data_IF_953655742911
#
_entry.id   IF_953655742911
#
_cell.length_a   1.000
_cell.length_b   1.000
_cell.length_c   1.000
_cell.angle_alpha   90.00
_cell.angle_beta   90.00
_cell.angle_gamma   90.00
#
_symmetry.space_group_name_H-M   'P 1'
#
loop_
_entity.id
_entity.type
_entity.pdbx_description
1 polymer ?
#
# COMPACT_ATOMS: atom_id res chain seq x y z
N UNK A 1 -36.89 -8.78 61.50
CA UNK A 1 -36.95 -10.19 60.74
C UNK A 1 -35.83 -8.91 59.67
N UNK A 2 -34.31 -10.04 59.57
CA UNK A 2 -33.71 -9.16 58.54
C UNK A 2 -33.60 -8.98 57.29
N UNK A 3 -33.81 -8.35 56.81
CA UNK A 3 -34.32 -7.42 55.65
C UNK A 3 -33.04 -8.26 54.55
N UNK A 4 -32.92 -9.54 53.89
CA UNK A 4 -32.35 -9.91 53.06
C UNK A 4 -31.89 -8.67 51.78
N UNK A 5 -30.40 -8.39 51.95
CA UNK A 5 -29.99 -7.29 50.88
C UNK A 5 -30.03 -7.83 49.58
N UNK A 6 -31.20 -7.67 48.53
CA UNK A 6 -31.55 -8.37 47.20
C UNK A 6 -30.21 -7.56 45.94
N UNK A 7 -28.99 -7.50 46.51
CA UNK A 7 -27.95 -7.16 45.51
C UNK A 7 -28.23 -8.02 44.35
N UNK A 8 -27.93 -6.83 43.13
CA UNK A 8 -27.51 -7.26 41.66
C UNK A 8 -26.19 -7.86 41.41
N UNK A 9 -25.87 -8.99 40.67
CA UNK A 9 -24.74 -9.19 40.17
C UNK A 9 -24.04 -7.67 39.54
N UNK A 10 -23.01 -7.41 39.56
CA UNK A 10 -22.16 -6.67 39.43
C UNK A 10 -22.79 -6.31 37.47
N UNK A 11 -22.34 -7.96 36.74
CA UNK A 11 -22.53 -7.23 35.61
C UNK A 11 -23.75 -6.76 35.00
N UNK A 12 -24.88 -7.07 35.97
CA UNK A 12 -26.40 -7.07 35.83
C UNK A 12 -26.56 -5.77 35.62
N UNK A 13 -25.61 -5.06 36.82
CA UNK A 13 -25.68 -3.74 37.27
C UNK A 13 -24.81 -2.56 36.34
N UNK A 14 -23.99 -3.15 35.61
CA UNK A 14 -23.06 -2.57 34.60
C UNK A 14 -23.80 -2.07 33.25
N UNK A 15 -24.54 -3.43 32.95
CA UNK A 15 -25.57 -3.04 31.96
C UNK A 15 -26.76 -2.34 32.01
N UNK A 16 -27.09 -2.34 33.20
CA UNK A 16 -28.41 -1.05 33.38
C UNK A 16 -27.59 0.09 33.54
N UNK A 17 -26.16 0.32 33.71
CA UNK A 17 -25.70 1.73 33.64
C UNK A 17 -25.41 1.51 32.13
N UNK A 18 -24.86 1.15 31.00
CA UNK A 18 -24.59 0.98 29.61
C UNK A 18 -25.98 1.15 29.65
N UNK A 19 -27.16 0.65 29.27
CA UNK A 19 -28.40 1.39 28.41
C UNK A 19 -28.85 2.46 29.31
N UNK A 20 -28.59 2.73 30.35
CA UNK A 20 -28.73 4.21 31.06
C UNK A 20 -28.06 5.90 30.30
N UNK A 21 -26.94 5.31 29.59
CA UNK A 21 -26.11 6.32 28.71
C UNK A 21 -26.75 6.65 27.02
N UNK A 22 -26.77 7.81 27.10
CA UNK A 22 -27.27 8.22 25.46
C UNK A 22 -26.41 8.69 25.26
N UNK A 23 -25.80 8.17 23.67
CA UNK A 23 -25.38 8.46 22.88
C UNK A 23 -24.91 10.22 22.22
N UNK A 24 -23.72 10.50 22.59
CA UNK A 24 -23.66 11.82 22.92
C UNK A 24 -24.28 12.43 21.26
N UNK A 25 -24.91 13.77 20.89
CA UNK A 25 -25.83 14.24 19.76
C UNK A 25 -24.75 15.17 19.83
N UNK A 26 -23.91 15.35 20.18
CA UNK A 26 -23.35 16.88 19.65
C UNK A 26 -21.92 16.57 18.93
N UNK A 27 -21.35 16.64 18.05
CA UNK A 27 -20.22 16.98 16.87
C UNK A 27 -19.64 18.27 16.49
N UNK A 28 -18.15 17.94 16.58
CA UNK A 28 -17.80 19.04 16.11
C UNK A 28 -16.14 18.68 14.82
N UNK A 29 -16.25 19.69 13.96
CA UNK A 29 -15.18 19.23 13.14
C UNK A 29 -13.84 20.09 13.31
N UNK A 30 -12.74 19.47 13.91
CA UNK A 30 -11.47 19.61 14.22
C UNK A 30 -10.43 19.35 13.16
N UNK A 31 -9.39 19.98 13.32
CA UNK A 31 -8.24 19.85 12.26
C UNK A 31 -7.72 18.38 13.11
N UNK A 32 -6.78 17.53 12.11
CA UNK A 32 -6.51 16.19 12.67
C UNK A 32 -5.75 16.17 13.55
N UNK A 33 -4.76 17.16 13.46
CA UNK A 33 -3.14 17.25 14.31
C UNK A 33 -3.97 17.60 15.92
N UNK A 34 -5.46 18.13 16.01
CA UNK A 34 -6.10 18.17 17.71
C UNK A 34 -6.99 16.86 17.80
N UNK A 35 -6.84 15.76 16.76
CA UNK A 35 -8.01 14.87 16.83
C UNK A 35 -7.39 13.59 17.97
N UNK A 36 -5.97 13.62 19.20
CA UNK A 36 -5.41 12.48 19.26
C UNK A 36 -6.47 12.54 20.53
N UNK A 37 -6.33 11.00 20.93
CA UNK A 37 -7.81 10.58 21.53
C UNK A 37 -9.20 11.80 21.99
N UNK A 38 -9.81 11.98 20.72
CA UNK A 38 -11.12 11.96 20.25
C UNK A 38 -11.45 10.86 19.60
N UNK A 39 -13.04 11.01 19.25
CA UNK A 39 -13.65 9.73 19.20
C UNK A 39 -14.86 10.10 17.85
N UNK A 40 -14.07 9.34 16.79
CA UNK A 40 -15.14 9.62 15.53
C UNK A 40 -16.53 9.21 15.33
N UNK A 41 -16.93 10.47 15.05
CA UNK A 41 -18.70 11.05 15.26
C UNK A 41 -19.46 10.18 13.41
N UNK A 42 -18.39 10.11 12.72
CA UNK A 42 -18.77 8.99 11.56
C UNK A 42 -17.84 8.48 11.03
N UNK A 43 -17.84 7.13 10.08
CA UNK A 43 -16.78 6.40 9.59
C UNK A 43 -16.00 7.64 8.41
N UNK A 44 -14.43 7.25 8.80
CA UNK A 44 -13.91 7.99 7.71
C UNK A 44 -13.56 7.16 6.52
N UNK A 45 -13.99 7.24 5.03
CA UNK A 45 -13.83 6.92 3.76
C UNK A 45 -12.87 7.22 3.26
N UNK A 46 -12.10 6.57 2.46
CA UNK A 46 -10.83 6.99 1.30
C UNK A 46 -11.46 8.00 0.17
N UNK A 47 -11.19 9.21 -0.12
CA UNK A 47 -11.56 9.70 -1.51
C UNK A 47 -10.64 9.27 -2.52
N UNK A 48 -9.49 8.58 -2.34
CA UNK A 48 -8.75 8.47 -3.07
C UNK A 48 -8.49 6.74 -3.00
N UNK A 49 -7.46 6.30 -4.72
CA UNK A 49 -6.49 5.13 -4.15
C UNK A 49 -5.42 5.28 -3.33
N UNK A 50 -5.27 4.18 -2.57
CA UNK A 50 -3.25 4.11 -2.24
C UNK A 50 -3.44 2.60 -2.72
N UNK A 51 -2.07 2.36 -2.81
CA UNK A 51 -1.80 3.63 -3.93
C UNK A 51 -2.35 3.98 -5.19
N UNK A 52 -2.37 5.31 -5.24
CA UNK A 52 -2.62 6.15 -6.36
C UNK A 52 -2.22 5.81 -7.91
N UNK A 53 -1.09 5.12 -7.76
CA UNK A 53 -0.23 4.64 -8.83
C UNK A 53 0.19 3.11 -9.15
N UNK A 54 0.70 2.45 -9.93
CA UNK A 54 1.41 1.13 -9.39
C UNK A 54 2.43 1.58 -9.46
N UNK A 55 3.54 0.99 -8.36
CA UNK A 55 4.53 1.46 -7.55
C UNK A 55 5.75 0.09 -7.38
N UNK A 56 6.85 0.17 -7.11
CA UNK A 56 7.57 -0.96 -7.09
C UNK A 56 7.90 -1.21 -5.52
N UNK A 57 7.79 -2.27 -5.50
CA UNK A 57 7.95 -3.23 -3.54
C UNK A 57 9.79 -3.51 -3.66
N UNK A 58 10.64 -2.88 -4.78
CA UNK A 58 11.80 -3.50 -4.48
C UNK A 58 12.53 -2.25 -5.09
N UNK A 59 13.86 -2.27 -4.77
CA UNK A 59 14.97 -1.78 -5.77
C UNK A 59 15.39 -2.40 -6.77
N UNK A 60 15.44 -2.12 -8.04
CA UNK A 60 15.69 -2.77 -9.00
C UNK A 60 15.25 -1.99 -10.22
N UNK A 61 15.31 -2.87 -11.42
CA UNK A 61 14.93 -2.73 -13.00
C UNK A 61 13.39 -2.66 -13.26
N UNK A 62 12.58 -1.73 -13.47
CA UNK A 62 11.48 -1.84 -14.05
C UNK A 62 11.04 -2.71 -15.54
N UNK A 63 10.93 -3.79 -15.96
CA UNK A 63 10.64 -4.41 -16.91
C UNK A 63 9.67 -4.92 -17.74
N UNK A 64 9.59 -5.55 -19.07
CA UNK A 64 8.26 -5.75 -19.18
C UNK A 64 8.81 -7.34 -18.92
N UNK A 65 7.89 -8.28 -17.97
CA UNK A 65 7.81 -9.44 -17.37
C UNK A 65 8.64 -10.15 -18.80
N UNK A 66 8.20 -10.61 -19.79
CA UNK A 66 8.05 -11.54 -21.34
C UNK A 66 9.26 -11.94 -21.31
N UNK A 67 10.03 -10.27 -21.14
CA UNK A 67 11.40 -10.03 -22.06
C UNK A 67 12.80 -10.63 -21.13
N UNK A 68 12.15 -11.19 -20.26
CA UNK A 68 12.77 -11.65 -18.81
C UNK A 68 12.47 -13.06 -18.86
N UNK A 69 11.39 -13.69 -19.83
CA UNK A 69 11.44 -15.37 -19.88
C UNK A 69 12.44 -16.17 -20.27
N UNK A 70 13.22 -17.07 -19.11
CA UNK A 70 13.59 -18.22 -19.50
C UNK A 70 14.77 -17.78 -19.10
N UNK A 71 15.29 -16.10 -18.40
CA UNK A 71 16.38 -15.82 -17.88
C UNK A 71 16.94 -16.80 -16.80
N UNK A 72 18.32 -17.02 -16.32
CA UNK A 72 19.03 -17.91 -15.32
C UNK A 72 20.12 -17.36 -15.49
N UNK A 73 20.78 -17.86 -14.27
CA UNK A 73 22.16 -17.12 -13.84
C UNK A 73 23.59 -17.83 -14.99
N UNK A 74 22.88 -19.25 -16.08
CA UNK A 74 23.81 -19.79 -16.89
C UNK A 74 23.39 -18.99 -18.16
N UNK A 75 22.43 -18.45 -18.08
CA UNK A 75 21.38 -17.75 -19.74
C UNK A 75 20.94 -16.65 -19.52
N UNK A 76 21.58 -15.77 -19.07
CA UNK A 76 20.70 -14.23 -18.79
C UNK A 76 20.18 -13.51 -20.05
N UNK A 77 19.03 -13.10 -19.67
CA UNK A 77 18.30 -12.08 -20.40
C UNK A 77 19.04 -10.65 -20.66
N UNK A 78 19.51 -10.03 -21.89
CA UNK A 78 20.03 -8.51 -21.79
C UNK A 78 19.18 -7.43 -22.32
N UNK A 79 18.88 -6.73 -21.50
CA UNK A 79 17.88 -5.61 -21.78
C UNK A 79 18.86 -4.13 -21.19
N UNK A 80 18.36 -3.53 -22.58
CA UNK A 80 18.67 -2.26 -22.65
C UNK A 80 18.49 -1.24 -21.59
N UNK A 81 19.19 -0.38 -20.83
CA UNK A 81 18.73 0.43 -19.65
C UNK A 81 18.49 1.97 -20.64
N UNK A 82 17.11 2.43 -20.02
CA UNK A 82 16.76 3.67 -21.27
C UNK A 82 16.76 4.87 -20.39
N UNK A 83 16.58 4.41 -19.19
CA UNK A 83 16.69 5.66 -18.16
C UNK A 83 16.13 5.33 -16.60
N UNK A 84 16.10 6.42 -15.47
CA UNK A 84 15.77 5.93 -14.62
C UNK A 84 14.31 6.56 -13.96
N UNK A 85 13.76 5.60 -13.13
CA UNK A 85 12.46 7.08 -12.54
C UNK A 85 12.95 7.28 -10.50
N UNK A 86 12.82 8.11 -10.68
CA UNK A 86 12.90 8.90 -9.51
C UNK A 86 12.24 8.36 -8.93
N UNK A 87 12.48 8.35 -7.51
CA UNK A 87 11.13 8.22 -6.37
C UNK A 87 10.62 9.99 -6.18
N UNK A 88 9.63 9.64 -5.99
CA UNK A 88 8.55 10.73 -6.16
C UNK A 88 8.07 11.82 -7.41
N UNK A 89 8.51 11.05 -8.78
CA UNK A 89 8.68 11.54 -9.58
C UNK A 89 7.55 10.37 -10.79
N UNK A 90 7.11 11.20 -12.12
CA UNK A 90 5.82 10.63 -12.77
C UNK A 90 6.95 9.98 -13.47
N UNK A 91 6.84 8.78 -14.20
CA UNK A 91 7.52 8.13 -14.93
C UNK A 91 7.32 8.35 -16.41
N UNK A 92 7.84 9.34 -16.69
CA UNK A 92 7.67 9.97 -17.98
C UNK A 92 8.25 8.20 -19.28
N UNK A 93 9.02 8.06 -19.16
CA UNK A 93 9.43 7.23 -19.67
C UNK A 93 8.62 5.63 -19.93
N UNK A 94 8.85 5.27 -21.21
CA UNK A 94 7.77 4.23 -21.73
C UNK A 94 8.66 3.26 -22.26
N UNK A 95 8.64 1.88 -21.79
CA UNK A 95 9.50 0.69 -21.99
C UNK A 95 9.48 0.43 -23.62
N UNK A 96 10.64 -0.32 -24.40
CA UNK A 96 10.25 -1.04 -25.83
C UNK A 96 10.50 -2.53 -25.25
N UNK A 97 10.59 -3.25 -26.16
CA UNK A 97 11.31 -4.61 -26.23
C UNK A 97 12.53 -4.65 -25.86
N UNK A 98 13.04 -5.55 -24.96
CA UNK A 98 14.54 -5.90 -24.35
C UNK A 98 15.24 -4.51 -23.88
N UNK A 99 14.06 -3.75 -23.21
CA UNK A 99 14.52 -2.74 -22.51
C UNK A 99 14.00 -2.30 -20.77
N UNK A 100 14.98 -1.84 -20.38
CA UNK A 100 14.37 -1.84 -18.74
C UNK A 100 14.45 -0.25 -18.16
N UNK A 101 13.99 -0.12 -17.32
CA UNK A 101 14.60 1.55 -16.43
C UNK A 101 14.48 1.24 -14.77
N UNK A 102 15.75 1.83 -14.54
CA UNK A 102 16.01 1.60 -12.76
C UNK A 102 15.34 2.60 -12.45
N UNK A 103 14.75 1.68 -11.25
CA UNK A 103 13.59 2.24 -10.37
C UNK A 103 13.69 1.83 -9.16
N UNK A 104 13.02 2.87 -8.05
CA UNK A 104 13.46 2.37 -6.39
C UNK A 104 12.29 2.08 -6.14
N UNK A 105 12.47 1.60 -4.62
CA UNK A 105 10.74 1.19 -3.71
C UNK A 105 10.20 2.08 -3.98
N UNK A 106 9.08 2.04 -4.41
CA UNK A 106 7.91 3.02 -3.95
C UNK A 106 8.27 4.21 -5.25
N UNK A 107 9.07 3.79 -6.28
CA UNK A 107 8.82 4.69 -7.85
C UNK A 107 7.36 4.31 -8.05
N UNK A 108 7.42 4.83 -9.30
CA UNK A 108 6.04 4.50 -10.39
C UNK A 108 6.35 4.18 -11.79
N UNK A 109 5.36 2.95 -11.52
CA UNK A 109 6.05 1.90 -12.45
C UNK A 109 5.66 2.47 -14.11
N UNK A 110 7.05 2.08 -14.82
CA UNK A 110 6.89 3.37 -16.71
C UNK A 110 5.67 2.43 -17.17
N UNK A 111 5.48 3.40 -18.23
CA UNK A 111 4.44 2.93 -19.06
C UNK A 111 4.96 1.53 -19.91
N UNK A 112 4.22 0.57 -20.26
CA UNK A 112 4.56 -0.78 -20.60
C UNK A 112 5.54 -1.97 -19.95
N UNK A 113 5.92 -1.70 -18.58
CA UNK A 113 6.21 -2.32 -17.83
C UNK A 113 5.29 -2.71 -17.10
N UNK A 114 5.41 -4.37 -16.43
CA UNK A 114 4.62 -5.00 -15.59
C UNK A 114 5.07 -5.59 -14.67
N UNK A 115 6.59 -5.67 -14.35
CA UNK A 115 6.90 -6.01 -13.35
C UNK A 115 8.49 -5.64 -12.87
N UNK A 116 8.67 -5.53 -11.57
CA UNK A 116 10.50 -5.31 -11.46
C UNK A 116 11.18 -6.26 -10.94
N UNK A 117 12.62 -6.24 -11.75
CA UNK A 117 13.40 -7.37 -11.13
C UNK A 117 14.46 -6.59 -9.97
N UNK A 118 14.65 -7.26 -8.47
CA UNK A 118 15.55 -6.98 -8.37
C UNK A 118 16.55 -6.98 -8.28
N UNK A 119 17.45 -5.72 -7.94
CA UNK A 119 18.89 -5.29 -8.15
C UNK A 119 19.79 -6.87 -7.55
N UNK A 120 19.54 -7.90 -6.73
CA UNK A 120 20.01 -8.39 -6.45
C UNK A 120 19.70 -9.62 -7.70
N UNK A 121 19.17 -9.72 -8.50
CA UNK A 121 18.74 -10.78 -9.89
C UNK A 121 19.48 -10.16 -10.93
N UNK A 122 20.23 -8.71 -10.99
CA UNK A 122 20.82 -8.65 -11.80
C UNK A 122 22.40 -8.21 -11.85
N UNK A 123 23.19 -7.85 -12.84
CA UNK A 123 24.27 -7.35 -13.40
C UNK A 123 24.45 -6.67 -14.09
N UNK A 124 25.02 -5.68 -13.72
CA UNK A 124 25.23 -4.50 -15.09
C UNK A 124 26.86 -4.87 -15.75
N UNK A 125 26.39 -5.37 -16.88
CA UNK A 125 27.88 -5.29 -18.05
C UNK A 125 28.42 -4.24 -18.71
N UNK A 126 27.55 -3.24 -18.76
CA UNK A 126 27.47 -1.84 -19.71
C UNK A 126 27.43 -0.64 -19.05
N UNK A 127 27.64 0.72 -19.47
CA UNK A 127 27.03 2.04 -19.23
C UNK A 127 25.01 1.80 -19.30
N UNK A 128 24.75 0.95 -20.35
CA UNK A 128 23.35 0.72 -21.19
C UNK A 128 23.17 -0.51 -21.02
N UNK A 129 23.52 -1.63 -20.29
CA UNK A 129 23.37 -2.71 -20.29
C UNK A 129 23.22 -3.73 -19.48
N UNK A 130 22.20 -4.25 -19.29
CA UNK A 130 21.48 -4.81 -17.70
C UNK A 130 21.04 -6.40 -17.99
N UNK A 131 21.71 -7.65 -17.45
CA UNK A 131 21.84 -8.54 -16.99
C UNK A 131 20.86 -9.10 -16.00
N UNK A 132 19.61 -9.64 -16.50
CA UNK A 132 18.50 -10.14 -15.81
C UNK A 132 19.35 -11.73 -16.03
N UNK A 133 19.27 -12.08 -14.08
CA UNK A 133 19.83 -13.28 -13.70
C UNK A 133 18.62 -14.07 -13.24
N UNK A 134 17.68 -13.41 -13.20
CA UNK A 134 16.04 -13.83 -12.76
C UNK A 134 15.12 -14.04 -13.53
N UNK A 135 14.44 -14.50 -14.61
CA UNK A 135 12.93 -13.92 -14.69
C UNK A 135 11.74 -13.78 -13.75
N UNK A 136 10.98 -12.93 -14.08
CA UNK A 136 9.95 -12.37 -13.37
C UNK A 136 8.63 -12.82 -14.09
N UNK A 137 7.29 -12.65 -13.38
CA UNK A 137 6.32 -12.90 -13.40
C UNK A 137 5.73 -11.60 -13.43
N UNK A 138 4.43 -11.30 -14.25
CA UNK A 138 4.03 -10.11 -14.34
C UNK A 138 3.02 -9.91 -13.30
N UNK A 139 3.21 -8.70 -12.89
CA UNK A 139 2.29 -8.18 -11.34
C UNK A 139 3.65 -8.24 -10.39
N UNK A 140 4.87 -8.86 -10.45
CA UNK A 140 5.76 -9.12 -9.08
C UNK A 140 6.75 -8.36 -9.43
N UNK A 141 6.75 -7.67 -7.42
CA UNK A 141 7.27 -6.70 -7.05
C UNK A 141 6.59 -5.26 -7.51
N UNK A 142 5.12 -5.46 -7.58
CA UNK A 142 4.47 -4.26 -7.87
C UNK A 142 3.16 -4.51 -7.09
N UNK A 143 2.83 -3.03 -6.44
CA UNK A 143 1.94 -2.82 -6.09
C UNK A 143 0.82 -2.21 -7.35
N UNK A 144 -0.57 -2.72 -6.78
CA UNK A 144 -1.47 -2.25 -7.93
C UNK A 144 -2.03 -0.91 -7.27
N UNK A 145 -2.71 -0.26 -8.31
CA UNK A 145 -3.54 1.03 -7.72
C UNK A 145 -4.82 0.59 -6.83
N UNK A 146 -4.85 0.77 -5.68
CA UNK A 146 -5.79 1.08 -5.05
C UNK A 146 -5.54 -1.10 -3.91
N UNK A 147 -4.74 -1.46 -4.63
CA UNK A 147 -4.64 -2.38 -3.29
C UNK A 147 -4.68 -2.09 -1.99
N UNK A 148 -4.14 -1.16 -1.23
CA UNK A 148 -4.34 -1.09 0.39
C UNK A 148 -5.70 -0.39 0.14
N UNK A 149 -6.00 0.62 -0.43
CA UNK A 149 -7.18 1.08 -0.08
C UNK A 149 -8.08 1.30 -1.25
N UNK A 150 -9.37 1.13 -1.90
CA UNK A 150 -9.62 1.48 -2.80
C UNK A 150 -10.04 2.89 -2.50
N UNK A 151 -10.90 3.65 -3.36
CA UNK A 151 -12.63 5.01 -3.48
C UNK A 151 -13.41 4.31 -2.38
N UNK A 152 -13.66 5.48 -1.56
CA UNK A 152 -14.95 5.13 -0.94
C UNK A 152 -14.95 3.75 0.40
N UNK A 153 -13.64 3.15 0.10
CA UNK A 153 -13.00 2.24 1.38
C UNK A 153 -13.37 2.76 2.89
N UNK A 154 -14.17 1.97 3.59
CA UNK A 154 -14.53 2.90 4.85
C UNK A 154 -12.75 2.50 5.45
N UNK A 155 -11.94 3.33 5.62
CA UNK A 155 -10.70 3.31 6.69
C UNK A 155 -10.85 3.08 7.85
N UNK A 156 -11.54 3.95 9.17
CA UNK A 156 -12.24 3.61 10.07
C UNK A 156 -13.39 4.00 10.27
N UNK A 157 -13.70 3.09 11.06
CA UNK A 157 -15.55 3.17 11.40
C UNK A 157 -15.58 4.59 12.54
N UNK A 158 -16.66 4.98 12.71
CA UNK A 158 -17.36 5.22 13.28
C UNK A 158 -17.54 5.26 15.35
N UNK A 159 -17.26 5.71 16.08
CA UNK A 159 -16.87 5.34 17.49
C UNK A 159 -15.38 4.87 17.46
N UNK A 160 -14.36 5.22 16.75
CA UNK A 160 -13.14 4.49 17.10
C UNK A 160 -12.38 5.71 17.66
N UNK A 161 -11.51 5.38 18.47
CA UNK A 161 -10.62 6.55 19.50
C UNK A 161 -9.35 6.59 18.64
N UNK A 162 -9.34 8.16 18.37
CA UNK A 162 -7.90 8.04 17.37
C UNK A 162 -6.70 8.46 18.24
N UNK A 163 -5.62 7.47 17.68
CA UNK A 163 -4.21 7.49 18.55
C UNK A 163 -3.36 7.79 17.57
#
# INVERSE_FOLDING_TARGET
>A
MPEFLTLRPPDASLELLLDSFVTPQRFETIASLDALDRVLAEPIRSNENLPAFPRSTVDGFAVRARDTFGASENLPAYLNLIGEVSMGESADISLKENSCALIHTGGMIPANADAVVMVENTQQTGKEEIEILKAVAPGENVIEVGEDVEVGSQVIPAGVRVR
#
